data_IF_175765806869
#
_entry.id   IF_175765806869
#
_cell.length_a   1.000
_cell.length_b   1.000
_cell.length_c   1.000
_cell.angle_alpha   90.00
_cell.angle_beta   90.00
_cell.angle_gamma   90.00
#
_symmetry.space_group_name_H-M   'P 1'
#
loop_
_entity.id
_entity.type
_entity.pdbx_description
1 polymer ?
#
# COMPACT_ATOMS: atom_id res chain seq x y z
N UNK A 1 52.53 6.09 23.16
CA UNK A 1 51.00 6.63 23.34
C UNK A 1 50.67 6.74 22.14
N UNK A 2 50.72 8.28 21.30
CA UNK A 2 50.17 8.74 20.14
C UNK A 2 49.68 7.86 19.15
N UNK A 3 50.64 6.67 18.62
CA UNK A 3 50.26 6.11 17.81
C UNK A 3 49.27 4.63 18.27
N UNK A 4 49.68 4.46 19.57
CA UNK A 4 48.75 3.34 19.72
C UNK A 4 46.92 3.78 19.72
N UNK A 5 46.78 5.37 19.88
CA UNK A 5 45.25 5.72 19.90
C UNK A 5 45.20 6.00 19.00
N UNK A 6 45.88 6.68 17.50
CA UNK A 6 45.23 6.41 16.05
C UNK A 6 45.14 4.73 15.65
N UNK A 7 45.67 4.48 16.09
CA UNK A 7 44.99 2.68 15.74
C UNK A 7 44.08 2.19 16.05
N UNK A 8 44.02 2.67 17.20
CA UNK A 8 42.42 2.19 18.22
C UNK A 8 41.53 2.73 17.12
N UNK A 9 41.77 4.33 16.67
CA UNK A 9 40.85 5.10 15.88
C UNK A 9 40.29 4.64 15.23
N UNK A 10 41.25 4.46 14.08
CA UNK A 10 41.49 3.77 12.53
C UNK A 10 40.75 2.34 13.06
N UNK A 11 40.42 1.65 13.61
CA UNK A 11 39.89 0.28 13.78
C UNK A 11 39.02 0.56 14.04
N UNK A 12 37.94 1.76 14.96
CA UNK A 12 36.93 1.82 15.15
C UNK A 12 36.07 2.30 14.25
N UNK A 13 36.66 3.60 13.36
CA UNK A 13 36.40 3.35 11.92
C UNK A 13 36.06 2.63 11.10
N UNK A 14 37.11 1.73 11.01
CA UNK A 14 36.72 0.50 10.17
C UNK A 14 35.59 -0.35 10.61
N UNK A 15 35.34 -0.68 11.28
CA UNK A 15 33.95 -1.26 12.14
C UNK A 15 32.83 -0.47 12.05
N UNK A 16 32.75 0.71 11.77
CA UNK A 16 31.96 1.32 11.50
C UNK A 16 31.28 1.74 10.25
N UNK A 17 32.42 2.04 9.35
CA UNK A 17 32.07 1.47 7.93
C UNK A 17 31.69 0.57 7.95
N UNK A 18 32.29 -0.71 8.37
CA UNK A 18 31.50 -2.34 8.00
C UNK A 18 30.26 -2.61 8.35
N UNK A 19 30.14 -2.23 9.43
CA UNK A 19 28.71 -2.25 9.50
C UNK A 19 27.61 -1.25 9.01
N UNK A 20 27.86 -0.23 8.51
CA UNK A 20 26.97 0.85 7.56
C UNK A 20 26.93 -0.41 6.63
N UNK A 21 28.08 -0.65 5.56
CA UNK A 21 27.72 -1.81 4.68
C UNK A 21 27.49 -2.82 4.60
N UNK A 22 27.41 -3.73 5.69
CA UNK A 22 26.33 -4.73 6.51
C UNK A 22 25.21 -4.39 6.15
N UNK A 23 24.60 -3.33 7.01
CA UNK A 23 23.01 -3.24 7.39
C UNK A 23 22.48 -2.48 5.70
N UNK A 24 23.56 -1.60 5.05
CA UNK A 24 22.89 -1.55 3.50
C UNK A 24 22.76 -2.20 2.48
N UNK A 25 23.64 -3.37 2.94
CA UNK A 25 23.54 -4.41 2.12
C UNK A 25 22.91 -5.45 2.12
N UNK A 26 22.76 -5.68 3.63
CA UNK A 26 21.86 -6.80 3.89
C UNK A 26 20.85 -6.92 4.91
N UNK A 27 20.34 -5.85 5.23
CA UNK A 27 19.30 -5.26 6.29
C UNK A 27 18.39 -4.54 5.34
N UNK A 28 18.68 -3.59 4.79
CA UNK A 28 18.14 -2.93 3.82
C UNK A 28 17.39 -3.25 3.06
N UNK A 29 17.79 -4.35 2.49
CA UNK A 29 17.00 -5.27 1.01
C UNK A 29 16.32 -6.17 2.03
N UNK A 30 17.07 -6.87 3.05
CA UNK A 30 16.05 -8.53 3.45
C UNK A 30 14.75 -7.50 4.10
N UNK A 31 14.59 -6.92 4.64
CA UNK A 31 13.77 -6.16 5.58
C UNK A 31 12.31 -6.06 5.11
N UNK A 32 12.33 -5.42 3.87
CA UNK A 32 11.50 -5.07 3.26
C UNK A 32 10.51 -6.31 2.59
N UNK A 33 11.17 -7.16 2.00
CA UNK A 33 11.16 -8.59 1.55
C UNK A 33 10.13 -9.47 2.72
N UNK A 34 10.92 -9.31 3.66
CA UNK A 34 10.19 -10.06 4.58
C UNK A 34 8.99 -9.97 5.40
N UNK A 35 8.98 -8.15 5.26
CA UNK A 35 7.71 -7.95 5.88
C UNK A 35 6.61 -8.12 4.76
N UNK A 36 7.21 -7.95 3.14
CA UNK A 36 6.10 -7.97 2.18
C UNK A 36 5.81 -9.09 2.30
N UNK A 37 6.45 -10.31 2.45
CA UNK A 37 5.66 -11.73 2.60
C UNK A 37 4.60 -11.98 4.11
N UNK A 38 5.21 -11.51 5.11
CA UNK A 38 4.59 -11.27 6.12
C UNK A 38 2.85 -11.04 6.34
N UNK A 39 2.96 -10.00 5.60
CA UNK A 39 1.75 -9.28 5.28
C UNK A 39 1.02 -9.76 4.29
N UNK A 40 1.43 -10.68 2.77
CA UNK A 40 0.74 -11.35 2.39
C UNK A 40 0.15 -12.44 3.23
N UNK A 41 1.24 -13.10 3.99
CA UNK A 41 0.06 -14.26 4.42
C UNK A 41 -0.92 -13.88 5.86
N UNK A 42 -0.75 -12.66 6.34
CA UNK A 42 -1.52 -11.83 7.06
C UNK A 42 -2.64 -11.97 6.41
N UNK A 43 -2.82 -11.46 5.06
CA UNK A 43 -3.93 -10.84 4.23
C UNK A 43 -4.49 -12.16 3.96
N UNK A 44 -3.93 -13.10 3.05
CA UNK A 44 -4.72 -14.62 3.01
C UNK A 44 -4.88 -15.12 4.29
N UNK A 45 -4.43 -15.05 5.30
CA UNK A 45 -5.80 -15.57 6.38
C UNK A 45 -6.77 -14.82 6.93
N UNK A 46 -6.93 -13.49 5.81
CA UNK A 46 -7.73 -12.81 6.50
C UNK A 46 -9.51 -12.97 5.79
N UNK A 47 -8.83 -12.98 4.25
CA UNK A 47 -9.44 -12.85 3.23
C UNK A 47 -9.53 -13.84 2.42
N UNK A 48 -10.63 -14.72 2.68
CA UNK A 48 -10.55 -15.96 2.21
C UNK A 48 -10.22 -16.10 -0.08
N UNK A 49 -9.77 -16.65 -0.42
CA UNK A 49 -9.11 -16.66 -1.76
C UNK A 49 -8.53 -15.67 -2.33
N UNK A 50 -8.00 -14.75 -1.38
CA UNK A 50 -6.65 -14.09 -2.02
C UNK A 50 -5.94 -14.30 -2.62
N UNK A 51 -5.83 -13.89 -3.60
CA UNK A 51 -4.65 -14.48 -4.31
C UNK A 51 -3.58 -13.40 -5.07
N UNK A 52 -2.46 -13.70 -5.16
CA UNK A 52 -1.07 -13.04 -6.82
C UNK A 52 -1.74 -12.71 -7.61
N UNK A 53 -1.05 -11.47 -8.07
CA UNK A 53 -1.90 -11.49 -9.67
C UNK A 53 -0.24 -11.20 -10.01
N UNK A 54 -0.15 -11.35 -11.81
CA UNK A 54 1.08 -11.16 -12.17
C UNK A 54 2.40 -9.84 -11.69
N UNK A 55 1.09 -9.06 -11.61
CA UNK A 55 1.83 -7.81 -11.28
C UNK A 55 2.38 -7.79 -9.34
N UNK A 56 2.06 -8.69 -8.78
CA UNK A 56 2.52 -8.74 -7.42
C UNK A 56 1.57 -7.95 -6.67
N UNK A 57 0.61 -7.86 -6.98
CA UNK A 57 -0.57 -7.08 -5.73
C UNK A 57 -1.07 -8.87 -5.27
N UNK A 58 -2.22 -8.46 -4.34
CA UNK A 58 -3.13 -9.53 -4.12
C UNK A 58 -4.53 -9.13 -4.34
N UNK A 59 -5.37 -9.56 -5.01
CA UNK A 59 -5.98 -9.40 -5.78
C UNK A 59 -7.20 -9.86 -5.07
N UNK A 60 -8.95 -9.74 -5.09
CA UNK A 60 -9.79 -10.43 -4.17
C UNK A 60 -11.30 -9.58 -5.06
N UNK A 61 -12.26 -10.51 -4.55
CA UNK A 61 -13.27 -10.24 -5.09
C UNK A 61 -14.03 -9.95 -4.04
N UNK A 62 -14.78 -8.95 -3.20
CA UNK A 62 -15.58 -8.81 -1.97
C UNK A 62 -17.10 -7.68 -2.67
N UNK A 63 -18.18 -8.62 -2.81
CA UNK A 63 -19.53 -8.39 -2.95
C UNK A 63 -19.38 -7.93 -4.85
N UNK A 64 -18.96 -8.44 -5.41
CA UNK A 64 -18.79 -8.59 -6.54
C UNK A 64 -18.12 -7.19 -7.33
N UNK A 65 -17.20 -6.54 -6.79
CA UNK A 65 -16.44 -5.56 -6.40
C UNK A 65 -14.87 -5.94 -6.64
N UNK A 66 -14.12 -5.51 -7.32
CA UNK A 66 -12.69 -6.30 -7.36
C UNK A 66 -11.60 -5.09 -6.53
N UNK A 67 -11.22 -5.89 -5.64
CA UNK A 67 -10.36 -5.22 -4.77
C UNK A 67 -8.91 -6.20 -5.02
N UNK A 68 -8.22 -4.55 -5.03
CA UNK A 68 -6.15 -4.99 -4.78
C UNK A 68 -5.77 -4.45 -3.55
N UNK A 69 -4.83 -5.28 -3.02
CA UNK A 69 -3.84 -5.15 -1.70
C UNK A 69 -2.85 -4.90 -2.01
N UNK A 70 -2.00 -3.32 -2.32
CA UNK A 70 -0.94 -3.30 -2.13
C UNK A 70 -0.15 -3.04 -0.76
N UNK A 71 1.34 -3.70 -0.89
CA UNK A 71 2.65 -3.13 0.50
C UNK A 71 3.32 -2.82 0.05
N UNK A 72 3.35 -1.11 0.66
CA UNK A 72 5.23 -0.69 0.66
C UNK A 72 5.23 -0.46 1.76
N UNK A 73 7.07 -1.31 2.08
CA UNK A 73 7.59 -0.80 3.09
C UNK A 73 8.85 0.26 2.67
N UNK A 74 9.22 1.54 3.03
CA UNK A 74 9.89 2.17 3.22
C UNK A 74 10.84 2.95 4.19
N UNK A 75 12.05 2.93 4.06
CA UNK A 75 13.09 3.13 4.88
C UNK A 75 12.80 4.61 5.35
N UNK A 76 12.87 5.24 6.54
CA UNK A 76 13.42 6.10 6.64
C UNK A 76 14.51 6.78 6.82
N UNK A 77 14.73 7.87 7.20
CA UNK A 77 16.20 8.47 7.12
C UNK A 77 17.18 7.92 8.39
N UNK A 78 16.09 7.59 9.74
CA UNK A 78 17.02 7.36 10.52
C UNK A 78 16.89 5.77 10.74
N UNK A 79 17.16 4.72 9.61
CA UNK A 79 16.59 3.58 9.31
C UNK A 79 15.35 2.88 10.34
N UNK A 80 14.44 3.33 10.34
CA UNK A 80 13.23 2.75 10.65
C UNK A 80 12.89 2.78 9.12
N UNK A 81 11.81 1.78 9.23
CA UNK A 81 11.37 1.01 8.52
C UNK A 81 9.16 1.47 8.58
N UNK A 82 8.59 2.66 7.64
CA UNK A 82 7.35 2.75 7.89
C UNK A 82 6.94 1.70 7.04
N UNK A 83 5.93 0.97 7.09
CA UNK A 83 4.71 0.17 6.62
C UNK A 83 3.48 0.42 5.98
N UNK A 84 3.28 0.42 4.64
CA UNK A 84 1.85 0.96 4.16
C UNK A 84 1.10 -0.05 3.13
N UNK A 85 0.15 -0.35 3.42
CA UNK A 85 -1.16 -0.92 2.84
C UNK A 85 -1.93 -0.25 2.35
N UNK A 86 -1.87 -0.16 1.01
CA UNK A 86 -2.94 0.76 0.15
C UNK A 86 -4.35 -0.32 -0.15
N UNK A 87 -5.27 0.32 -0.67
CA UNK A 87 -6.76 -1.01 -1.10
C UNK A 87 -7.07 0.16 -1.99
N UNK A 88 -7.47 -0.77 -2.80
CA UNK A 88 -7.30 -0.39 -4.19
C UNK A 88 -8.90 -0.62 -4.80
N UNK A 89 -9.90 -0.24 -5.78
CA UNK A 89 -11.20 -0.64 -5.98
C UNK A 89 -11.27 -0.13 -7.37
N UNK A 90 -11.61 -1.34 -8.21
CA UNK A 90 -11.41 -0.89 -9.57
C UNK A 90 -13.00 -0.15 -9.87
N UNK A 91 -12.82 0.73 -10.93
CA UNK A 91 -13.26 1.55 -11.33
C UNK A 91 -13.60 1.75 -12.83
N UNK A 92 -13.14 0.16 -13.27
CA UNK A 92 -13.06 0.76 -14.92
C UNK A 92 -14.37 0.37 -15.55
N UNK A 93 -15.37 0.18 -15.48
CA UNK A 93 -16.65 -0.57 -15.79
C UNK A 93 -17.60 0.47 -16.17
N UNK A 94 -17.24 1.69 -15.01
CA UNK A 94 -17.92 2.88 -14.78
C UNK A 94 -18.14 3.60 -15.98
N UNK A 95 -19.29 4.42 -16.38
CA UNK A 95 -18.80 5.49 -17.55
C UNK A 95 -18.04 6.69 -17.62
N UNK A 96 -17.65 6.76 -18.20
CA UNK A 96 -15.97 7.42 -18.83
C UNK A 96 -16.32 8.94 -18.22
N UNK A 97 -17.50 9.54 -18.04
CA UNK A 97 -18.19 10.68 -17.68
C UNK A 97 -18.09 10.82 -16.42
N UNK A 98 -18.12 9.83 -15.47
CA UNK A 98 -18.71 9.89 -13.97
C UNK A 98 -16.90 9.55 -14.01
N UNK A 99 -16.43 8.54 -14.36
CA UNK A 99 -15.11 8.12 -13.96
C UNK A 99 -13.72 9.22 -14.06
N UNK A 100 -14.01 10.00 -14.81
CA UNK A 100 -13.40 11.56 -14.97
C UNK A 100 -13.72 12.33 -13.24
N UNK A 101 -14.77 12.46 -12.88
CA UNK A 101 -15.17 13.14 -12.20
C UNK A 101 -14.60 12.18 -10.85
N UNK A 102 -14.63 10.84 -10.90
CA UNK A 102 -14.03 10.17 -9.81
C UNK A 102 -12.40 10.41 -9.88
N UNK A 103 -11.78 10.28 -10.90
CA UNK A 103 -10.15 10.82 -10.84
C UNK A 103 -10.16 12.04 -10.23
N UNK A 104 -10.97 12.84 -10.33
CA UNK A 104 -10.75 14.35 -9.75
C UNK A 104 -11.29 13.82 -8.13
N UNK A 105 -11.75 13.29 -7.46
CA UNK A 105 -12.64 13.20 -6.47
C UNK A 105 -11.68 12.20 -5.79
N UNK A 106 -10.94 11.47 -5.86
CA UNK A 106 -10.72 9.83 -5.36
C UNK A 106 -8.97 10.11 -6.08
N UNK A 107 -8.14 10.07 -5.18
CA UNK A 107 -6.71 8.96 -5.25
C UNK A 107 -6.96 8.05 -6.67
N UNK A 108 -6.76 8.13 -7.32
CA UNK A 108 -6.63 7.11 -8.67
C UNK A 108 -5.29 6.63 -9.26
N UNK A 109 -5.48 5.26 -9.64
CA UNK A 109 -4.14 4.99 -10.30
C UNK A 109 -4.61 4.11 -11.57
N UNK A 110 -3.76 4.00 -12.50
CA UNK A 110 -4.34 2.97 -13.79
C UNK A 110 -3.51 1.76 -13.27
N UNK A 111 -3.66 0.76 -12.88
CA UNK A 111 -2.81 -0.41 -13.07
C UNK A 111 -3.57 -1.46 -14.09
N UNK A 112 -2.68 -2.35 -14.85
CA UNK A 112 -3.25 -3.30 -15.94
C UNK A 112 -4.35 -2.84 -16.77
N UNK A 113 -4.15 -1.70 -17.25
CA UNK A 113 -5.34 -0.66 -18.36
C UNK A 113 -7.07 -0.48 -17.29
N UNK A 114 -6.62 -1.12 -16.19
CA UNK A 114 -7.93 -0.70 -15.19
C UNK A 114 -7.46 0.63 -14.91
N UNK A 115 -8.69 0.91 -14.20
CA UNK A 115 -8.92 2.18 -13.21
C UNK A 115 -8.86 1.72 -12.20
N UNK A 116 -8.53 2.20 -11.39
CA UNK A 116 -8.35 2.15 -9.33
C UNK A 116 -8.62 3.49 -8.73
N UNK A 117 -9.52 3.40 -7.98
CA UNK A 117 -9.23 4.47 -6.81
C UNK A 117 -8.80 3.56 -5.89
N UNK A 118 -8.08 4.49 -4.36
CA UNK A 118 -7.32 4.38 -3.50
C UNK A 118 -7.12 4.61 -2.37
N UNK A 119 -6.92 4.27 -1.31
CA UNK A 119 -6.94 4.55 -0.25
C UNK A 119 -5.73 3.88 0.70
N UNK A 120 -4.92 5.02 1.93
CA UNK A 120 -3.87 3.57 2.61
C UNK A 120 -4.71 4.07 4.06
N UNK A 121 -4.47 2.53 4.17
CA UNK A 121 -5.31 2.01 5.75
C UNK A 121 -4.20 2.48 6.53
N UNK A 122 -5.16 3.52 7.61
CA UNK A 122 -4.71 4.17 8.69
C UNK A 122 -4.98 3.56 10.20
N UNK A 123 -4.37 3.07 10.34
CA UNK A 123 -3.85 2.47 11.88
C UNK A 123 -3.42 2.98 12.69
N UNK A 124 -3.43 3.02 13.93
CA UNK A 124 -3.28 3.78 14.97
C UNK A 124 -1.87 3.73 15.14
N UNK A 125 -1.27 2.42 14.97
CA UNK A 125 0.46 1.86 14.94
C UNK A 125 0.80 1.35 13.48
N UNK A 126 1.13 1.54 12.25
CA UNK A 126 1.51 1.03 11.47
C UNK A 126 2.38 -0.44 11.53
N UNK A 127 2.21 -0.91 12.13
CA UNK A 127 2.40 -2.86 12.60
C UNK A 127 1.74 -3.33 11.57
N UNK A 128 2.66 -4.11 10.88
CA UNK A 128 1.94 -5.50 10.04
C UNK A 128 0.39 -5.97 10.51
N UNK A 129 0.56 -6.26 12.43
CA UNK A 129 -1.27 -6.82 12.31
C UNK A 129 -1.79 -5.81 12.25
N UNK A 130 -1.81 -4.57 12.75
CA UNK A 130 -3.08 -3.38 12.98
C UNK A 130 -2.78 -3.44 11.71
N UNK A 131 -2.43 -2.98 10.34
CA UNK A 131 -2.92 -2.59 9.21
C UNK A 131 -3.58 -3.61 8.28
N UNK A 132 -3.30 -5.37 8.94
CA UNK A 132 -4.21 -6.23 8.48
C UNK A 132 -6.14 -5.87 9.51
N UNK A 133 -5.45 -5.61 10.79
CA UNK A 133 -6.84 -5.38 11.40
C UNK A 133 -7.85 -4.77 10.80
N UNK A 134 -7.17 -3.50 10.38
CA UNK A 134 -8.19 -2.08 10.05
C UNK A 134 -8.05 -2.24 8.44
N UNK A 135 -7.92 -3.24 7.76
CA UNK A 135 -7.77 -3.13 6.20
C UNK A 135 -9.62 -3.60 6.10
N UNK A 136 -10.16 -4.06 6.89
CA UNK A 136 -11.64 -4.51 6.03
C UNK A 136 -12.60 -3.19 6.60
N UNK A 137 -12.35 -2.70 8.08
CA UNK A 137 -13.26 -1.34 7.95
C UNK A 137 -12.46 -0.35 6.75
N UNK A 138 -11.65 -0.18 6.63
CA UNK A 138 -10.75 0.22 5.09
C UNK A 138 -11.79 0.02 4.06
N UNK A 139 -11.69 -1.61 3.21
CA UNK A 139 -12.22 -2.03 2.01
C UNK A 139 -14.00 -1.28 2.27
N UNK A 140 -14.38 -1.59 3.46
CA UNK A 140 -15.87 -1.09 3.54
C UNK A 140 -16.63 0.06 3.51
N UNK A 141 -15.64 1.35 3.71
CA UNK A 141 -15.35 2.19 3.99
C UNK A 141 -15.45 2.64 2.37
N UNK A 142 -13.81 2.28 1.47
CA UNK A 142 -13.57 2.60 0.40
C UNK A 142 -14.96 2.64 -0.80
N UNK A 143 -15.60 1.13 -0.83
CA UNK A 143 -16.59 0.52 -1.31
C UNK A 143 -17.30 1.40 -1.09
N UNK A 144 -18.19 1.91 0.23
CA UNK A 144 -19.61 2.58 0.46
C UNK A 144 -19.08 4.29 0.11
N UNK A 145 -18.53 4.59 0.08
CA UNK A 145 -17.72 5.95 -0.16
C UNK A 145 -17.75 6.34 -1.98
N UNK A 146 -16.83 5.51 -2.85
CA UNK A 146 -17.66 5.33 -3.94
C UNK A 146 -18.58 4.82 -4.59
N UNK A 147 -19.56 4.15 -3.96
CA UNK A 147 -20.94 3.53 -4.64
C UNK A 147 -21.84 4.63 -4.37
N UNK A 148 -21.72 5.51 -3.36
CA UNK A 148 -22.36 7.11 -3.04
C UNK A 148 -21.95 7.71 -3.66
N UNK A 149 -20.49 8.34 -3.76
CA UNK A 149 -20.45 9.21 -5.10
C UNK A 149 -20.91 8.85 -6.41
N UNK A 150 -20.81 7.57 -6.99
CA UNK A 150 -20.95 7.74 -8.47
C UNK A 150 -22.64 7.47 -8.40
N UNK A 151 -23.52 7.04 -7.29
CA UNK A 151 -24.66 7.17 -7.64
C UNK A 151 -25.39 8.79 -7.89
N UNK A 152 -24.32 9.56 -6.94
CA UNK A 152 -25.21 10.79 -6.78
C UNK A 152 -24.75 11.61 -8.24
N UNK A 153 -23.48 11.31 -8.80
CA UNK A 153 -23.33 11.53 -10.00
C UNK A 153 -23.89 10.83 -11.03
N UNK A 154 -24.44 9.98 -11.06
CA UNK A 154 -25.23 9.31 -11.79
C UNK A 154 -27.02 10.15 -11.54
N UNK A 155 -27.49 10.39 -10.57
CA UNK A 155 -28.33 10.90 -10.38
C UNK A 155 -28.44 12.46 -11.16
N UNK A 156 -27.40 13.02 -10.90
CA UNK A 156 -27.21 14.65 -11.31
C UNK A 156 -27.48 14.46 -13.10
N UNK A 157 -26.49 13.28 -13.47
CA UNK A 157 -26.17 13.21 -14.84
C UNK A 157 -28.08 13.13 -15.44
N UNK A 158 -28.64 11.91 -15.11
CA UNK A 158 -30.25 11.94 -15.50
C UNK A 158 -31.22 13.26 -15.24
N UNK A 159 -31.15 13.87 -14.02
CA UNK A 159 -31.41 15.44 -14.37
C UNK A 159 -31.10 15.82 -15.35
N UNK A 160 -30.12 16.40 -15.37
CA UNK A 160 -29.66 17.09 -16.36
C UNK A 160 -29.76 16.44 -18.05
N UNK A 161 -30.30 15.44 -18.27
CA UNK A 161 -30.61 15.00 -19.16
C UNK A 161 -31.90 14.97 -19.76
N UNK A 162 -32.98 14.91 -18.52
CA UNK A 162 -34.35 15.62 -18.51
C UNK A 162 -34.71 16.38 -18.43
N UNK A 163 -34.05 17.59 -18.57
CA UNK A 163 -34.13 19.14 -18.42
C UNK A 163 -33.94 19.66 -19.98
#
# INVERSE_FOLDING_TARGET
MQQSTIIIFCFLISIVICYQIYFEKVVAKRIPIKRKQKILELLKSKYTGLKENNLGYLEHTINNEKILFEFISNRSVNNSFSNNLYIYLDITTIEEDIKKLCKIHFYCSTIDNRDWIKIRVNPFYESLNNLVKHSDETVHKLISDAEFYISQKRAERNKRINT
#
